data_IF_099602495968
#
_entry.id   IF_099602495968
#
_cell.length_a   1.000
_cell.length_b   1.000
_cell.length_c   1.000
_cell.angle_alpha   90.00
_cell.angle_beta   90.00
_cell.angle_gamma   90.00
#
_symmetry.space_group_name_H-M   'P 1'
#
loop_
_entity.id
_entity.type
_entity.pdbx_description
1 polymer ?
#
# COMPACT_ATOMS: atom_id res chain seq x y z
N UNK A 1 -19.26 -3.08 19.76
CA UNK A 1 -19.88 -4.32 19.49
C UNK A 1 -19.53 -5.85 20.38
N UNK A 2 -20.55 -6.78 19.88
CA UNK A 2 -20.27 -8.24 20.51
C UNK A 2 -19.50 -9.08 19.67
N UNK A 3 -18.51 -9.71 20.44
CA UNK A 3 -17.68 -10.76 19.91
C UNK A 3 -18.48 -11.32 18.67
N UNK A 4 -17.46 -11.87 17.68
CA UNK A 4 -18.12 -12.89 16.33
C UNK A 4 -18.66 -12.03 15.36
N UNK A 5 -19.71 -12.74 14.39
CA UNK A 5 -19.70 -12.52 12.99
C UNK A 5 -20.58 -11.13 13.60
N UNK A 6 -20.34 -9.90 13.00
CA UNK A 6 -21.72 -8.62 12.82
C UNK A 6 -23.19 -8.94 12.61
N UNK A 7 -23.86 -8.32 13.70
CA UNK A 7 -25.10 -9.01 13.31
C UNK A 7 -26.07 -7.96 12.29
N UNK A 8 -26.70 -9.11 10.88
CA UNK A 8 -27.41 -8.62 9.97
C UNK A 8 -28.18 -7.59 10.10
N UNK A 9 -28.62 -6.74 10.85
CA UNK A 9 -29.15 -5.65 11.16
C UNK A 9 -28.11 -4.52 11.02
N UNK A 10 -26.83 -4.42 12.26
CA UNK A 10 -26.08 -3.69 11.80
C UNK A 10 -25.14 -3.30 10.49
N UNK A 11 -25.02 -4.83 10.46
CA UNK A 11 -23.99 -5.29 8.55
C UNK A 11 -24.47 -4.52 7.34
N UNK A 12 -26.12 -4.91 7.20
CA UNK A 12 -27.34 -4.17 6.37
C UNK A 12 -27.23 -2.48 6.32
N UNK A 13 -27.04 -1.59 7.31
CA UNK A 13 -27.35 -0.28 8.06
C UNK A 13 -25.60 -0.07 7.89
N UNK A 14 -24.57 -0.16 8.25
CA UNK A 14 -23.29 0.03 8.08
C UNK A 14 -22.51 0.03 7.10
N UNK A 15 -22.46 -1.39 6.06
CA UNK A 15 -22.15 -1.94 5.19
C UNK A 15 -22.63 -1.84 3.59
N UNK A 16 -23.83 -2.60 3.91
CA UNK A 16 -24.63 -2.55 2.63
C UNK A 16 -25.27 -1.49 1.80
N UNK A 17 -25.51 -0.56 3.14
CA UNK A 17 -26.36 1.12 2.97
C UNK A 17 -25.59 1.74 2.23
N UNK A 18 -23.57 1.98 2.65
CA UNK A 18 -22.94 2.59 2.31
C UNK A 18 -21.84 2.40 1.04
N UNK A 19 -21.81 1.02 0.96
CA UNK A 19 -21.18 0.48 -0.62
C UNK A 19 -22.03 1.03 -1.52
N UNK A 20 -21.54 1.96 -2.34
CA UNK A 20 -23.08 2.41 -3.86
C UNK A 20 -22.84 1.31 -4.76
N UNK A 21 -24.38 1.00 -5.33
CA UNK A 21 -24.35 0.41 -5.95
C UNK A 21 -23.14 0.16 -7.51
N UNK A 22 -22.66 0.97 -7.44
CA UNK A 22 -21.69 1.42 -8.85
C UNK A 22 -20.22 0.40 -8.77
N UNK A 23 -20.04 0.40 -6.74
CA UNK A 23 -19.07 -0.29 -6.62
C UNK A 23 -19.70 -1.72 -6.26
N UNK A 24 -20.58 -2.24 -6.37
CA UNK A 24 -20.91 -3.43 -6.09
C UNK A 24 -21.19 -4.55 -7.21
N UNK A 25 -20.64 -5.75 -7.02
CA UNK A 25 -20.39 -6.09 -8.44
C UNK A 25 -22.13 -6.62 -8.79
N UNK A 26 -21.71 -6.74 -10.44
CA UNK A 26 -22.98 -7.25 -10.84
C UNK A 26 -22.82 -9.17 -10.88
N UNK A 27 -24.04 -9.48 -11.19
CA UNK A 27 -23.94 -11.48 -10.52
C UNK A 27 -23.21 -12.24 -11.75
N UNK A 28 -22.73 -11.94 -12.44
CA UNK A 28 -22.42 -12.19 -13.07
C UNK A 28 -20.61 -12.36 -14.07
N UNK A 29 -19.81 -12.63 -13.40
CA UNK A 29 -18.22 -12.44 -13.39
C UNK A 29 -17.85 -14.55 -13.27
N UNK A 30 -16.83 -14.29 -14.07
CA UNK A 30 -16.06 -15.96 -14.14
C UNK A 30 -14.98 -16.22 -13.80
N UNK A 31 -13.86 -17.34 -13.56
CA UNK A 31 -12.95 -17.74 -13.13
C UNK A 31 -11.72 -16.27 -13.15
N UNK A 32 -11.61 -16.89 -11.49
CA UNK A 32 -9.74 -16.07 -10.93
C UNK A 32 -8.98 -16.29 -12.09
N UNK A 33 -8.45 -15.33 -12.79
CA UNK A 33 -7.24 -15.27 -13.95
C UNK A 33 -5.79 -15.11 -12.86
N UNK A 34 -6.02 -13.96 -12.22
CA UNK A 34 -4.48 -13.36 -10.99
C UNK A 34 -5.17 -13.08 -9.92
N UNK A 35 -5.11 -12.87 -8.87
CA UNK A 35 -5.06 -12.52 -7.64
C UNK A 35 -3.62 -11.54 -6.79
N UNK A 36 -3.92 -10.77 -5.59
CA UNK A 36 -3.12 -10.47 -5.19
C UNK A 36 -3.89 -9.88 -3.50
N UNK A 37 -3.44 -10.11 -2.55
CA UNK A 37 -3.27 -9.25 -1.12
C UNK A 37 -2.64 -8.57 -0.73
N UNK A 38 -3.47 -7.74 0.37
CA UNK A 38 -3.07 -6.81 1.37
C UNK A 38 -3.51 -6.64 2.46
N UNK A 39 -2.36 -6.60 3.56
CA UNK A 39 -3.39 -6.53 5.07
C UNK A 39 -2.36 -5.66 5.96
N UNK A 40 -3.12 -4.85 6.59
CA UNK A 40 -2.95 -3.55 7.36
C UNK A 40 -3.81 -3.55 8.59
N UNK A 41 -2.98 -2.90 9.58
CA UNK A 41 -3.94 -2.34 10.43
C UNK A 41 -3.59 -1.55 10.99
N UNK A 42 -4.53 -0.95 11.49
CA UNK A 42 -4.34 0.75 12.01
C UNK A 42 -3.21 0.61 13.09
N UNK A 43 -2.40 1.98 13.07
CA UNK A 43 -1.57 1.88 14.00
C UNK A 43 -1.82 2.53 15.51
N UNK A 44 -2.05 1.92 16.68
CA UNK A 44 -2.37 2.47 18.04
C UNK A 44 -1.15 3.76 18.47
N UNK A 45 -2.37 4.90 18.64
CA UNK A 45 -1.90 5.88 19.44
C UNK A 45 -1.15 5.49 20.34
N UNK A 46 -0.24 5.93 20.68
CA UNK A 46 0.64 5.37 22.06
C UNK A 46 0.60 6.38 22.78
N UNK A 47 -0.84 6.76 23.82
CA UNK A 47 -0.59 7.77 24.50
C UNK A 47 0.27 7.32 25.38
N UNK A 48 1.35 7.67 26.06
CA UNK A 48 2.12 7.55 27.14
C UNK A 48 1.14 8.06 28.27
N UNK A 49 0.56 7.32 29.15
CA UNK A 49 0.45 7.55 29.96
C UNK A 49 1.88 8.06 30.90
N UNK A 50 1.90 9.17 30.99
CA UNK A 50 2.55 9.94 32.14
C UNK A 50 1.49 9.96 33.30
N UNK A 51 1.74 9.10 34.82
CA UNK A 51 1.86 8.96 35.98
C UNK A 51 1.05 10.63 36.37
N UNK A 52 0.09 10.62 36.54
CA UNK A 52 -0.28 11.45 37.63
C UNK A 52 -2.42 10.80 38.43
N UNK A 53 -1.92 10.84 39.39
CA UNK A 53 -2.77 10.33 40.18
C UNK A 53 -3.76 11.65 40.40
N UNK A 54 -4.67 11.38 40.67
CA UNK A 54 -6.03 12.55 41.02
C UNK A 54 -7.55 12.24 40.53
N UNK A 55 -7.92 11.46 41.03
CA UNK A 55 -9.25 11.50 41.23
C UNK A 55 -10.23 12.38 41.37
N UNK A 56 -10.77 12.64 40.10
CA UNK A 56 -11.65 13.42 39.44
C UNK A 56 -12.90 12.81 38.57
N UNK A 57 -13.78 12.77 39.09
CA UNK A 57 -15.03 12.54 38.78
C UNK A 57 -15.70 12.63 36.99
N UNK A 58 -15.88 11.55 36.69
CA UNK A 58 -16.44 11.66 35.16
C UNK A 58 -17.63 12.52 35.03
N UNK A 59 -17.45 13.62 34.30
CA UNK A 59 -18.21 14.94 33.70
C UNK A 59 -18.52 14.65 32.30
N UNK A 60 -19.42 14.13 31.36
CA UNK A 60 -19.53 13.65 30.21
C UNK A 60 -18.81 14.61 29.05
N UNK A 61 -17.95 14.40 28.73
CA UNK A 61 -17.53 15.45 27.67
C UNK A 61 -17.16 14.53 26.60
N UNK A 62 -18.74 14.91 26.12
CA UNK A 62 -18.58 14.53 24.58
C UNK A 62 -17.79 14.85 23.44
N UNK A 63 -16.29 14.34 23.54
CA UNK A 63 -15.23 14.89 22.62
C UNK A 63 -16.05 14.10 20.70
N UNK A 64 -17.15 15.24 20.06
CA UNK A 64 -17.29 15.44 19.31
C UNK A 64 -15.58 14.79 18.09
N UNK A 65 -15.76 13.67 18.00
CA UNK A 65 -14.45 13.08 16.97
C UNK A 65 -14.88 14.06 15.77
N UNK A 66 -13.79 14.77 15.22
CA UNK A 66 -14.47 15.63 13.88
C UNK A 66 -14.58 14.46 13.22
N UNK A 67 -15.57 14.62 12.01
CA UNK A 67 -15.61 13.86 10.70
C UNK A 67 -14.92 13.43 10.02
N UNK A 68 -13.44 13.93 10.25
CA UNK A 68 -12.43 13.49 9.12
C UNK A 68 -11.30 12.45 9.60
N UNK A 69 -11.72 12.01 10.72
CA UNK A 69 -10.56 10.89 10.53
C UNK A 69 -11.25 9.53 9.84
N UNK A 70 -10.16 9.63 8.49
CA UNK A 70 -10.21 9.06 7.25
C UNK A 70 -8.89 7.84 7.82
N UNK A 71 -9.62 6.71 8.12
CA UNK A 71 -8.86 5.15 8.06
C UNK A 71 -8.14 4.94 7.03
N UNK A 72 -7.07 6.04 6.96
CA UNK A 72 -5.84 5.85 5.93
C UNK A 72 -5.58 3.59 5.56
N UNK A 73 -5.18 3.02 6.95
CA UNK A 73 -4.61 1.54 6.54
C UNK A 73 -5.97 0.88 5.70
N UNK A 74 -7.71 1.50 5.35
CA UNK A 74 -8.27 1.08 4.66
C UNK A 74 -8.14 1.17 3.13
N UNK A 75 -8.09 2.47 3.22
CA UNK A 75 -7.15 2.98 1.67
C UNK A 75 -5.99 2.03 1.14
N UNK A 76 -5.41 2.13 2.13
CA UNK A 76 -3.73 1.41 1.47
C UNK A 76 -3.83 0.34 1.36
N UNK A 77 -4.67 -0.73 2.31
CA UNK A 77 -4.48 -2.15 2.13
C UNK A 77 -5.43 -2.10 0.38
N UNK A 78 -5.96 -1.62 0.28
CA UNK A 78 -7.21 -1.57 -1.07
C UNK A 78 -6.18 -1.31 -2.30
N UNK A 79 -5.38 0.07 -2.11
CA UNK A 79 -4.83 0.68 -3.12
C UNK A 79 -3.32 -0.26 -2.92
N UNK A 80 -2.73 -1.03 -1.93
CA UNK A 80 -1.65 -2.18 -2.35
C UNK A 80 -2.30 -3.65 -3.05
N UNK A 81 -3.11 -4.10 -2.57
CA UNK A 81 -3.86 -5.20 -3.13
C UNK A 81 -3.64 -4.77 -4.82
N UNK A 82 -4.50 -3.44 -5.41
CA UNK A 82 -4.87 -3.37 -6.59
C UNK A 82 -3.91 -3.07 -7.50
N UNK A 83 -2.40 -2.39 -6.95
CA UNK A 83 -1.16 -1.88 -7.22
C UNK A 83 -0.75 -3.42 -7.71
N UNK A 84 -0.30 -4.10 -7.25
CA UNK A 84 0.42 -5.87 -6.83
C UNK A 84 -0.51 -5.95 -8.27
N UNK A 85 -1.36 -6.09 -8.34
CA UNK A 85 -2.27 -6.73 -9.75
C UNK A 85 -2.30 -5.95 -11.02
N UNK A 86 -1.97 -4.82 -11.01
CA UNK A 86 -1.91 -4.33 -12.52
C UNK A 86 -0.22 -3.82 -12.41
N UNK A 87 0.39 -4.68 -11.47
CA UNK A 87 1.92 -3.95 -12.11
C UNK A 87 2.02 -5.24 -12.70
N UNK A 88 1.21 -6.40 -12.52
CA UNK A 88 1.59 -8.13 -13.63
C UNK A 88 0.20 -8.15 -14.89
N UNK A 89 -1.09 -7.61 -14.48
CA UNK A 89 -1.77 -7.35 -15.55
C UNK A 89 -2.68 -6.09 -15.80
N UNK A 90 -2.48 -5.24 -16.44
CA UNK A 90 -3.34 -3.97 -16.72
C UNK A 90 -4.39 -4.07 -16.93
N UNK A 91 -5.24 -4.63 -17.82
CA UNK A 91 -6.96 -5.10 -18.32
C UNK A 91 -7.54 -5.92 -18.00
N UNK A 92 -8.28 -5.65 -17.22
CA UNK A 92 -10.37 -6.32 -17.23
C UNK A 92 -10.74 -5.30 -15.87
N UNK A 93 -11.69 -5.61 -15.39
CA UNK A 93 -12.50 -5.57 -14.46
C UNK A 93 -11.94 -5.82 -13.04
N UNK A 94 -11.28 -5.24 -11.87
CA UNK A 94 -11.00 -5.56 -10.66
C UNK A 94 -11.90 -5.63 -9.85
N UNK A 95 -11.91 -6.74 -9.00
CA UNK A 95 -12.94 -7.04 -8.03
C UNK A 95 -12.14 -7.15 -6.54
N UNK A 96 -12.66 -7.17 -5.62
CA UNK A 96 -12.37 -7.22 -4.68
C UNK A 96 -13.51 -8.24 -3.25
N UNK A 97 -12.51 -8.93 -2.77
CA UNK A 97 -13.13 -9.66 -1.11
C UNK A 97 -12.63 -8.54 -0.24
N UNK A 98 -13.27 -8.13 0.93
CA UNK A 98 -12.45 -7.53 2.34
C UNK A 98 -13.34 -8.15 3.23
N UNK A 99 -12.40 -8.00 4.24
CA UNK A 99 -12.02 -8.66 5.49
C UNK A 99 -11.61 -7.74 6.26
N UNK A 100 -13.00 -6.97 7.19
CA UNK A 100 -12.47 -6.31 8.14
C UNK A 100 -12.34 -6.86 9.84
N UNK A 101 -11.73 -6.67 10.33
CA UNK A 101 -11.60 -6.75 12.33
C UNK A 101 -11.90 -5.91 12.88
N UNK A 102 -12.47 -5.86 13.75
CA UNK A 102 -12.65 -4.28 14.30
C UNK A 102 -12.88 -5.41 15.91
N UNK A 103 -12.12 -4.19 16.78
CA UNK A 103 -12.69 -4.53 18.60
C UNK A 103 -13.40 -3.92 18.70
N UNK A 104 -14.06 -4.91 19.41
CA UNK A 104 -15.53 -4.86 20.46
C UNK A 104 -16.17 -3.24 20.88
N UNK A 105 -14.46 -2.39 21.37
CA UNK A 105 -15.69 -0.80 21.26
C UNK A 105 -15.91 0.12 20.53
N UNK A 106 -15.38 -0.21 18.90
CA UNK A 106 -15.84 -0.03 17.97
C UNK A 106 -17.51 -0.32 17.58
N UNK A 107 -17.75 1.25 17.84
CA UNK A 107 -19.18 2.02 17.14
C UNK A 107 -19.83 1.30 15.89
N UNK A 108 -21.12 1.05 15.85
CA UNK A 108 -21.53 1.27 13.78
C UNK A 108 -21.07 2.68 13.61
N UNK A 109 -20.83 3.95 14.35
CA UNK A 109 -20.56 5.15 13.64
C UNK A 109 -19.40 5.16 13.00
N UNK A 110 -18.36 4.17 14.05
CA UNK A 110 -17.09 4.01 13.26
C UNK A 110 -17.08 3.12 12.32
N UNK A 111 -17.26 2.08 12.42
CA UNK A 111 -17.79 1.13 11.17
C UNK A 111 -18.14 1.94 9.84
N UNK A 112 -19.24 2.86 10.21
CA UNK A 112 -19.64 3.59 8.88
C UNK A 112 -18.81 4.48 8.52
N UNK A 113 -18.15 4.91 9.01
CA UNK A 113 -16.64 6.09 8.55
C UNK A 113 -15.75 5.21 7.46
N UNK A 114 -15.65 3.79 7.90
CA UNK A 114 -14.61 2.78 7.15
C UNK A 114 -14.76 2.58 6.27
N UNK A 115 -16.33 1.97 6.15
CA UNK A 115 -16.85 1.92 4.88
C UNK A 115 -16.82 3.00 3.97
N UNK A 116 -17.18 4.04 4.61
CA UNK A 116 -17.47 5.46 3.62
C UNK A 116 -15.99 5.66 3.05
N UNK A 117 -14.93 5.82 3.64
CA UNK A 117 -13.35 5.51 3.01
C UNK A 117 -13.01 4.53 2.21
N UNK A 118 -13.25 3.07 2.67
CA UNK A 118 -13.63 1.99 1.31
C UNK A 118 -14.05 2.31 0.31
N UNK A 119 -15.55 2.47 0.50
CA UNK A 119 -16.30 3.16 -0.80
C UNK A 119 -15.89 4.16 -1.96
N UNK A 120 -15.06 5.01 -1.50
CA UNK A 120 -14.66 6.34 -2.14
C UNK A 120 -13.47 5.62 -2.71
N UNK A 121 -12.38 4.82 -1.92
CA UNK A 121 -11.35 4.26 -2.70
C UNK A 121 -11.98 3.19 -4.16
N UNK A 122 -13.11 2.49 -3.75
CA UNK A 122 -13.25 1.70 -4.71
C UNK A 122 -13.98 2.45 -6.07
N UNK A 123 -14.63 3.40 -5.60
CA UNK A 123 -14.65 4.61 -6.98
C UNK A 123 -13.86 5.11 -7.59
N UNK A 124 -12.57 5.87 -6.37
CA UNK A 124 -11.36 5.93 -7.35
C UNK A 124 -10.54 5.03 -7.89
N UNK A 125 -10.21 3.57 -7.37
CA UNK A 125 -9.66 3.01 -8.47
C UNK A 125 -10.67 1.99 -9.62
N UNK A 126 -11.34 2.64 -9.37
CA UNK A 126 -12.28 1.98 -10.43
C UNK A 126 -12.81 0.13 -10.04
N UNK A 127 -12.88 0.17 -9.04
CA UNK A 127 -12.88 -1.43 -8.47
C UNK A 127 -13.95 -2.14 -7.77
N UNK A 128 -14.70 -2.87 -7.79
CA UNK A 128 -16.17 -3.88 -7.41
C UNK A 128 -15.74 -4.51 -6.36
N UNK A 129 -16.33 -4.39 -5.07
CA UNK A 129 -16.43 -5.00 -4.14
C UNK A 129 -17.64 -6.00 -4.29
N UNK A 130 -17.11 -7.60 -4.57
CA UNK A 130 -17.32 -9.29 -4.33
C UNK A 130 -17.96 -9.46 -3.30
N UNK A 131 -17.39 -9.06 -2.33
CA UNK A 131 -17.25 -9.65 -1.00
C UNK A 131 -17.06 -8.86 0.29
N UNK A 132 -17.85 -8.55 1.63
CA UNK A 132 -17.47 -7.94 2.58
C UNK A 132 -17.79 -8.69 3.26
N UNK A 133 -16.87 -8.86 4.35
CA UNK A 133 -16.86 -9.50 6.01
C UNK A 133 -16.62 -8.70 6.61
N UNK A 134 -17.28 -9.05 7.98
CA UNK A 134 -17.06 -7.96 9.22
C UNK A 134 -17.39 -8.83 10.16
N UNK A 135 -15.87 -8.72 11.03
CA UNK A 135 -15.67 -9.28 12.41
C UNK A 135 -15.22 -8.60 13.63
N UNK A 136 -15.83 -9.02 14.88
CA UNK A 136 -16.00 -8.28 16.25
C UNK A 136 -14.93 -9.49 16.93
N UNK A 137 -13.77 -9.06 17.28
CA UNK A 137 -12.96 -9.80 18.13
C UNK A 137 -12.38 -9.04 19.35
N UNK A 138 -12.74 -9.17 20.31
CA UNK A 138 -12.54 -8.66 22.09
C UNK A 138 -10.60 -8.92 21.86
N UNK A 139 -9.76 -9.75 21.27
CA UNK A 139 -8.06 -9.48 21.43
C UNK A 139 -7.33 -9.00 20.27
N UNK A 140 -8.15 -7.93 19.37
CA UNK A 140 -7.79 -6.94 18.68
C UNK A 140 -8.24 -5.38 19.37
N UNK A 141 -7.04 -4.72 19.98
CA UNK A 141 -6.95 -3.28 20.24
C UNK A 141 -7.49 -2.16 19.36
N UNK A 142 -6.64 -2.46 17.91
CA UNK A 142 -7.47 -1.77 16.75
C UNK A 142 -7.26 -2.70 15.50
N UNK A 143 -8.24 -1.65 14.21
CA UNK A 143 -9.50 -2.50 13.21
C UNK A 143 -7.74 -2.98 12.45
N UNK A 144 -7.97 -4.26 12.17
CA UNK A 144 -7.43 -4.74 10.75
C UNK A 144 -8.28 -5.25 9.59
N UNK A 145 -7.69 -4.83 8.40
CA UNK A 145 -7.97 -4.81 7.22
C UNK A 145 -7.37 -5.96 6.37
N UNK A 146 -8.11 -6.95 5.54
CA UNK A 146 -7.03 -7.61 4.39
C UNK A 146 -8.10 -7.71 3.45
N UNK A 147 -7.23 -6.95 2.44
CA UNK A 147 -8.06 -6.96 1.04
C UNK A 147 -7.36 -7.87 0.08
N UNK A 148 -8.36 -9.22 -0.59
CA UNK A 148 -7.86 -9.49 -1.94
C UNK A 148 -8.40 -8.79 -3.03
N UNK A 149 -7.67 -8.75 -3.84
CA UNK A 149 -8.07 -8.50 -5.52
C UNK A 149 -7.56 -9.32 -6.49
N UNK A 150 -8.71 -9.08 -6.93
CA UNK A 150 -8.43 -10.33 -8.66
C UNK A 150 -9.41 -9.88 -9.58
N UNK A 151 -8.51 -10.44 -11.10
CA UNK A 151 -9.43 -10.45 -12.53
C UNK A 151 -10.06 -11.83 -12.74
N UNK A 152 -11.12 -11.12 -13.61
CA UNK A 152 -11.67 -12.80 -13.92
C UNK A 152 -12.46 -11.92 -14.85
N UNK A 153 -12.12 -14.10 -15.97
CA UNK A 153 -12.35 -14.10 -17.52
C UNK A 153 -14.11 -14.11 -16.74
N UNK A 154 -14.69 -13.42 -17.70
CA UNK A 154 -16.23 -13.68 -17.88
C UNK A 154 -16.86 -14.65 -17.25
N UNK A 155 -17.21 -15.28 -16.00
CA UNK A 155 -18.55 -16.12 -15.63
C UNK A 155 -18.17 -16.25 -13.89
N UNK A 156 -19.17 -16.90 -12.61
CA UNK A 156 -19.53 -16.34 -11.97
C UNK A 156 -19.03 -16.55 -10.39
N UNK A 157 -19.13 -15.05 -10.03
CA UNK A 157 -18.20 -13.87 -8.83
C UNK A 157 -18.32 -14.74 -7.72
N UNK A 158 -19.47 -15.86 -7.07
CA UNK A 158 -19.61 -16.54 -6.22
C UNK A 158 -18.93 -17.81 -6.36
N UNK A 159 -18.43 -18.12 -7.44
CA UNK A 159 -17.39 -19.64 -7.73
C UNK A 159 -16.01 -18.70 -7.76
N UNK A 160 -16.10 -17.82 -8.12
CA UNK A 160 -14.59 -17.35 -7.94
C UNK A 160 -14.15 -17.05 -6.23
N UNK A 161 -15.00 -15.87 -5.67
CA UNK A 161 -14.80 -15.79 -4.43
C UNK A 161 -14.94 -17.43 -3.24
N UNK A 162 -15.66 -18.05 -3.55
CA UNK A 162 -15.56 -19.36 -3.36
C UNK A 162 -14.41 -20.23 -2.63
N UNK A 163 -13.98 -20.47 -4.16
CA UNK A 163 -12.03 -20.51 -5.08
C UNK A 163 -11.03 -19.74 -4.10
N UNK A 164 -11.54 -18.82 -3.72
CA UNK A 164 -10.50 -17.81 -3.14
C UNK A 164 -10.30 -18.36 -1.74
N UNK A 165 -11.82 -18.02 -0.98
CA UNK A 165 -11.97 -18.76 0.33
C UNK A 165 -11.19 -20.26 0.56
N UNK A 166 -11.43 -21.16 -0.14
CA UNK A 166 -10.96 -22.61 -0.12
C UNK A 166 -9.19 -22.49 -0.29
N UNK A 167 -8.89 -21.45 -0.98
CA UNK A 167 -7.28 -21.30 -1.35
C UNK A 167 -6.81 -20.81 0.53
N UNK A 168 -7.48 -20.27 1.21
CA UNK A 168 -6.99 -19.33 2.15
C UNK A 168 -7.15 -20.41 3.67
N UNK A 169 -7.85 -21.22 3.49
CA UNK A 169 -7.77 -22.68 4.57
C UNK A 169 -6.84 -23.83 4.25
N UNK A 170 -6.22 -23.56 3.25
CA UNK A 170 -5.03 -24.42 2.71
C UNK A 170 -3.50 -24.08 2.93
N UNK A 171 -3.70 -22.23 3.20
CA UNK A 171 -2.03 -21.59 3.26
C UNK A 171 -2.22 -20.93 4.49
N UNK A 172 -2.35 -21.71 5.68
CA UNK A 172 -1.97 -21.40 7.07
C UNK A 172 -0.54 -22.07 7.36
N UNK A 173 -0.29 -23.08 6.63
CA UNK A 173 1.21 -23.06 6.62
C UNK A 173 2.37 -22.82 5.91
N UNK A 174 1.81 -22.03 4.83
CA UNK A 174 3.33 -21.26 3.38
C UNK A 174 3.02 -19.80 3.58
N UNK A 175 3.49 -18.78 4.42
CA UNK A 175 3.98 -17.66 3.45
C UNK A 175 5.09 -17.69 2.68
N UNK A 176 4.22 -17.66 1.69
CA UNK A 176 5.33 -17.56 0.44
C UNK A 176 4.14 -16.74 -0.44
N UNK A 177 4.40 -15.67 -0.16
CA UNK A 177 4.28 -14.40 -1.17
C UNK A 177 4.90 -14.54 -2.78
N UNK A 178 4.19 -14.31 -3.72
CA UNK A 178 5.08 -14.52 -4.78
C UNK A 178 4.36 -15.05 -5.88
N UNK A 179 3.35 -15.32 -6.72
CA UNK A 179 3.35 -15.59 -8.02
C UNK A 179 5.08 -15.84 -8.33
N UNK A 180 5.70 -16.94 -8.59
CA UNK A 180 6.65 -16.76 -9.21
C UNK A 180 6.58 -16.99 -10.83
N UNK A 181 6.86 -15.71 -11.25
CA UNK A 181 7.39 -15.80 -12.64
C UNK A 181 8.30 -16.83 -12.88
N UNK A 182 8.17 -17.93 -13.29
CA UNK A 182 9.27 -19.01 -13.39
C UNK A 182 10.23 -17.96 -14.50
N UNK A 183 11.43 -17.36 -14.03
CA UNK A 183 12.45 -16.97 -15.09
C UNK A 183 13.24 -16.52 -14.23
N UNK A 184 14.66 -17.29 -14.04
CA UNK A 184 16.22 -16.89 -13.71
C UNK A 184 16.07 -15.18 -13.82
N UNK A 185 15.58 -14.47 -13.58
CA UNK A 185 15.97 -12.94 -13.62
C UNK A 185 17.61 -12.46 -14.68
N UNK A 186 18.30 -13.42 -13.69
CA UNK A 186 19.87 -13.30 -14.25
C UNK A 186 20.02 -14.56 -14.89
N UNK A 187 19.73 -15.04 -16.17
CA UNK A 187 20.47 -15.51 -17.24
C UNK A 187 21.99 -15.85 -16.97
N UNK A 188 22.47 -16.73 -16.36
CA UNK A 188 24.08 -16.40 -16.35
C UNK A 188 24.53 -16.53 -17.71
N UNK A 189 23.83 -16.91 -19.29
CA UNK A 189 24.06 -16.89 -20.67
C UNK A 189 24.36 -15.95 -21.49
N UNK A 190 23.49 -14.48 -21.17
CA UNK A 190 23.78 -13.34 -21.55
C UNK A 190 24.60 -12.23 -21.70
N UNK A 191 25.22 -12.68 -22.79
CA UNK A 191 26.26 -11.86 -22.92
C UNK A 191 26.26 -10.50 -22.73
N UNK A 192 26.54 -9.72 -22.01
CA UNK A 192 27.24 -8.28 -21.91
C UNK A 192 26.19 -7.30 -21.70
N UNK A 193 24.99 -7.57 -21.21
CA UNK A 193 24.37 -6.75 -20.76
C UNK A 193 23.51 -6.15 -19.40
N UNK A 194 23.95 -5.83 -17.94
CA UNK A 194 23.93 -5.53 -16.81
C UNK A 194 22.26 -4.99 -17.20
N UNK A 195 20.76 -5.62 -16.26
CA UNK A 195 19.69 -5.19 -16.76
C UNK A 195 19.90 -3.91 -15.56
N UNK A 196 19.05 -2.76 -16.04
CA UNK A 196 18.83 -1.56 -15.05
C UNK A 196 18.03 -1.41 -14.43
N UNK A 197 18.00 -0.49 -13.32
CA UNK A 197 16.50 -0.69 -12.43
C UNK A 197 16.23 0.95 -13.03
N UNK A 198 15.35 1.05 -12.63
CA UNK A 198 14.52 2.40 -12.84
C UNK A 198 13.55 2.41 -11.72
N UNK A 199 13.12 3.23 -11.01
CA UNK A 199 12.66 4.33 -10.03
C UNK A 199 11.26 4.75 -10.85
N UNK A 200 10.23 4.56 -10.64
CA UNK A 200 8.90 5.25 -10.89
C UNK A 200 7.91 5.50 -9.52
N UNK A 201 7.23 6.41 -9.93
CA UNK A 201 6.27 7.41 -8.72
C UNK A 201 7.55 8.32 -8.31
N UNK A 202 6.71 8.77 -6.81
CA UNK A 202 6.89 9.47 -5.88
C UNK A 202 7.21 8.70 -4.66
N UNK A 203 8.35 8.62 -4.41
CA UNK A 203 8.57 8.04 -3.10
C UNK A 203 8.25 8.47 -1.59
N UNK A 204 7.08 7.84 -0.84
CA UNK A 204 6.95 8.44 0.97
C UNK A 204 6.01 9.49 1.12
N UNK A 205 5.44 9.47 -0.20
CA UNK A 205 3.78 9.94 -0.68
C UNK A 205 2.63 9.65 0.35
N UNK A 206 2.15 8.23 0.52
CA UNK A 206 1.59 7.55 1.40
C UNK A 206 1.87 7.33 3.08
N UNK A 207 3.48 7.53 2.93
CA UNK A 207 3.62 7.84 4.67
C UNK A 207 3.55 9.38 4.77
N UNK A 208 3.65 10.06 4.27
CA UNK A 208 2.80 11.75 4.47
C UNK A 208 1.77 11.83 4.42
N UNK A 209 0.71 11.06 3.76
CA UNK A 209 -0.41 11.61 4.33
C UNK A 209 -1.40 10.40 5.14
N UNK A 210 -0.29 9.46 5.33
CA UNK A 210 -0.75 9.05 7.08
C UNK A 210 0.04 9.66 8.35
N UNK A 211 0.59 10.69 8.33
CA UNK A 211 1.54 11.13 9.08
C UNK A 211 0.57 12.68 9.48
N UNK A 212 0.30 13.16 8.41
CA UNK A 212 -0.47 14.07 8.36
C UNK A 212 -1.70 14.40 9.34
N UNK A 213 -2.07 13.26 9.57
CA UNK A 213 -3.40 12.28 10.29
C UNK A 213 -2.93 12.75 11.67
N UNK A 214 -1.80 12.48 12.10
CA UNK A 214 -1.16 12.75 13.68
C UNK A 214 -1.40 14.31 14.17
N UNK A 215 -1.98 14.34 14.78
CA UNK A 215 -2.15 15.49 15.71
C UNK A 215 -0.85 16.48 15.96
N UNK A 216 0.15 15.43 16.63
CA UNK A 216 1.19 16.11 16.74
C UNK A 216 2.19 16.26 16.15
N UNK A 217 2.24 15.50 15.30
CA UNK A 217 3.16 15.65 13.76
C UNK A 217 2.35 16.57 13.21
N UNK A 218 0.60 16.93 12.94
CA UNK A 218 0.28 18.41 12.48
C UNK A 218 0.75 19.96 13.18
N UNK A 219 0.54 19.23 14.54
CA UNK A 219 1.20 20.36 15.30
C UNK A 219 2.46 20.96 15.32
N UNK A 220 3.07 20.35 14.79
CA UNK A 220 4.90 20.45 14.38
C UNK A 220 4.81 20.65 12.94
N UNK A 221 4.14 20.23 12.43
CA UNK A 221 4.03 21.05 10.96
C UNK A 221 3.86 22.09 10.82
N UNK A 222 2.42 22.66 11.32
CA UNK A 222 2.16 24.22 11.53
C UNK A 222 3.14 24.87 12.52
N UNK A 223 3.90 24.65 13.27
CA UNK A 223 5.21 25.54 13.38
C UNK A 223 6.43 25.93 12.72
N UNK A 224 6.15 25.17 12.06
CA UNK A 224 7.47 25.05 10.40
C UNK A 224 6.95 25.44 9.18
N UNK A 225 5.77 24.87 8.60
CA UNK A 225 5.29 25.40 7.49
C UNK A 225 4.20 26.31 7.41
N UNK A 226 3.91 26.66 6.08
CA UNK A 226 2.41 27.59 6.22
C UNK A 226 1.54 26.14 5.56
N UNK A 227 0.36 26.84 6.07
CA UNK A 227 -1.21 26.35 5.89
C UNK A 227 -1.25 25.67 4.61
N UNK A 228 -0.96 26.40 3.52
CA UNK A 228 -0.83 26.38 2.07
C UNK A 228 0.01 25.15 1.51
N UNK A 229 1.36 25.34 2.10
CA UNK A 229 2.23 24.43 2.05
C UNK A 229 1.77 22.86 2.95
N UNK A 230 0.81 22.75 3.87
CA UNK A 230 0.64 21.52 4.53
C UNK A 230 -0.22 20.95 4.01
N UNK A 231 -1.27 21.70 2.83
CA UNK A 231 -2.80 21.50 2.23
C UNK A 231 -1.87 20.78 0.85
N UNK A 232 -0.76 21.24 0.14
CA UNK A 232 -0.01 20.70 -0.87
C UNK A 232 0.74 19.42 -0.28
N UNK A 233 0.86 19.34 0.72
CA UNK A 233 1.51 17.89 1.29
C UNK A 233 0.72 16.89 1.53
N UNK A 234 -0.89 17.57 1.32
CA UNK A 234 -2.01 16.52 1.82
C UNK A 234 -2.56 15.92 0.42
N UNK A 235 -1.82 14.42 -0.11
CA UNK A 235 -1.71 14.07 -1.74
C UNK A 235 -2.73 13.36 -1.88
N UNK A 236 -3.68 13.38 -2.75
CA UNK A 236 -4.67 12.65 -3.21
C UNK A 236 -4.34 11.01 -3.14
N UNK A 237 -5.17 10.61 -3.07
CA UNK A 237 -5.05 8.78 -2.94
C UNK A 237 -4.99 8.23 -4.27
N UNK A 238 -5.44 9.02 -5.22
CA UNK A 238 -5.36 8.88 -6.78
C UNK A 238 -3.93 8.58 -7.43
N UNK A 239 -2.89 9.41 -6.56
CA UNK A 239 -1.30 9.59 -6.76
C UNK A 239 -0.86 9.01 -6.33
N UNK A 240 -1.31 7.48 -5.32
CA UNK A 240 -0.67 6.33 -5.01
C UNK A 240 -1.32 5.09 -5.83
N UNK A 241 -1.99 5.37 -7.38
CA UNK A 241 -2.43 4.50 -7.53
C UNK A 241 -1.30 4.32 -8.65
N UNK A 242 -1.03 2.66 -9.17
CA UNK A 242 -0.53 2.92 -10.06
C UNK A 242 -0.68 2.43 -11.37
N UNK A 243 -0.98 3.05 -12.32
CA UNK A 243 -1.50 3.00 -13.52
C UNK A 243 -0.56 2.78 -15.16
N UNK A 244 0.18 1.98 -15.05
CA UNK A 244 1.22 1.94 -15.89
C UNK A 244 0.41 1.31 -17.37
N UNK A 245 1.47 1.62 -18.29
CA UNK A 245 0.46 0.57 -19.96
C UNK A 245 0.91 -0.05 -20.09
N UNK A 246 0.38 -1.14 -20.94
CA UNK A 246 0.88 -2.56 -21.43
C UNK A 246 1.80 -2.42 -21.59
N UNK A 247 2.31 -1.54 -22.75
CA UNK A 247 3.48 -1.08 -23.27
C UNK A 247 4.97 -0.92 -22.50
N UNK A 248 4.78 -0.48 -21.36
CA UNK A 248 5.26 -0.63 -20.07
C UNK A 248 5.75 -1.80 -19.60
N UNK A 249 4.54 -2.66 -19.10
CA UNK A 249 4.69 -4.19 -18.96
C UNK A 249 5.27 -4.85 -19.41
N UNK A 250 4.98 -4.70 -20.65
CA UNK A 250 5.27 -6.02 -21.69
C UNK A 250 7.03 -5.41 -21.68
N UNK A 251 7.80 -4.85 -21.83
CA UNK A 251 8.89 -4.10 -21.88
C UNK A 251 9.72 -4.11 -20.56
N UNK A 252 9.08 -4.75 -19.60
CA UNK A 252 9.45 -4.72 -18.24
C UNK A 252 10.04 -6.47 -18.20
N UNK A 253 10.98 -6.69 -17.55
CA UNK A 253 11.38 -7.72 -17.25
C UNK A 253 10.93 -8.30 -15.24
N UNK A 254 10.65 -7.30 -14.52
CA UNK A 254 10.71 -7.33 -13.56
C UNK A 254 9.71 -5.88 -12.77
N UNK A 255 8.76 -5.89 -12.54
CA UNK A 255 8.04 -4.94 -11.73
C UNK A 255 7.98 -5.04 -10.46
N UNK A 256 8.22 -4.25 -8.99
CA UNK A 256 7.96 -4.36 -7.80
C UNK A 256 7.53 -3.12 -7.38
N UNK A 257 6.25 -3.08 -6.63
CA UNK A 257 5.63 -2.03 -6.12
C UNK A 257 6.52 -1.49 -4.54
N UNK A 258 6.65 -0.45 -3.99
CA UNK A 258 7.73 -0.15 -3.40
C UNK A 258 6.38 0.39 -2.05
N UNK A 259 5.79 -0.41 -1.36
CA UNK A 259 5.01 -0.30 -0.33
C UNK A 259 5.61 -0.19 0.97
N UNK A 260 5.93 -1.67 1.33
CA UNK A 260 6.37 -1.59 2.45
C UNK A 260 7.93 -1.01 2.87
N UNK A 261 8.35 -1.07 3.81
CA UNK A 261 9.83 -0.34 3.51
C UNK A 261 9.92 0.29 2.45
N UNK A 262 9.55 1.09 1.91
CA UNK A 262 9.74 2.02 0.40
C UNK A 262 10.25 1.31 -0.30
N UNK A 263 11.45 2.58 -1.09
CA UNK A 263 12.15 2.04 -1.89
C UNK A 263 13.08 1.12 -1.54
N UNK A 264 13.29 1.01 -0.35
CA UNK A 264 14.53 -0.12 0.44
C UNK A 264 14.05 -1.45 0.38
N UNK A 265 12.55 -1.60 0.50
CA UNK A 265 11.90 -2.88 0.34
C UNK A 265 11.77 -3.48 -0.69
N UNK A 266 11.45 -2.63 -1.89
CA UNK A 266 11.74 -2.97 -3.17
C UNK A 266 12.66 -3.22 -3.38
N UNK A 267 14.12 -2.47 -3.33
CA UNK A 267 15.42 -3.30 -4.30
C UNK A 267 15.47 -4.71 -3.15
N UNK A 268 15.54 -4.24 -1.99
CA UNK A 268 15.69 -5.82 -1.03
C UNK A 268 14.84 -7.17 -1.68
N UNK A 269 14.23 -6.93 -1.85
CA UNK A 269 13.19 -8.03 -2.80
C UNK A 269 13.62 -8.10 -4.24
N UNK A 270 13.91 -7.29 -5.20
CA UNK A 270 14.74 -7.32 -6.44
C UNK A 270 15.69 -8.00 -5.93
N UNK A 271 16.66 -7.89 -5.07
CA UNK A 271 18.42 -8.66 -4.76
C UNK A 271 17.60 -10.46 -4.66
N UNK A 272 16.84 -10.44 -3.55
CA UNK A 272 16.29 -11.68 -3.24
C UNK A 272 15.59 -12.76 -4.21
N UNK A 273 14.58 -11.98 -5.29
CA UNK A 273 13.97 -12.52 -5.94
C UNK A 273 15.32 -12.76 -7.44
N UNK A 274 15.92 -12.16 -7.78
CA UNK A 274 16.64 -12.11 -8.85
C UNK A 274 18.50 -13.08 -8.36
N UNK A 275 18.16 -13.35 -7.06
CA UNK A 275 19.46 -13.71 -6.53
C UNK A 275 20.88 -12.90 -6.80
N UNK A 276 20.46 -11.54 -7.60
CA UNK A 276 21.51 -10.58 -7.60
C UNK A 276 22.05 -9.54 -6.50
N UNK A 277 23.01 -8.85 -6.62
CA UNK A 277 23.59 -7.45 -5.98
C UNK A 277 22.84 -6.63 -6.92
N UNK A 278 23.31 -5.36 -6.64
CA UNK A 278 22.75 -3.86 -7.30
C UNK A 278 23.75 -3.02 -6.73
N UNK A 279 23.75 -2.11 -7.69
CA UNK A 279 24.86 -0.48 -7.42
C UNK A 279 23.20 0.50 -7.80
N UNK A 280 22.65 1.73 -6.74
CA UNK A 280 21.80 1.97 -7.16
C UNK A 280 22.13 3.22 -6.79
N UNK A 281 22.02 4.59 -6.90
CA UNK A 281 22.04 6.03 -6.78
C UNK A 281 20.95 6.41 -6.28
N UNK A 282 21.17 6.71 -4.92
CA UNK A 282 19.61 7.24 -4.45
C UNK A 282 19.19 8.91 -4.45
N UNK A 283 20.49 9.43 -5.14
CA UNK A 283 20.25 10.93 -5.87
C UNK A 283 19.08 10.94 -6.93
N UNK A 284 18.57 10.12 -7.44
CA UNK A 284 18.10 10.24 -8.84
C UNK A 284 17.04 9.41 -8.33
N UNK A 285 16.72 8.88 -7.03
CA UNK A 285 15.41 8.66 -6.90
C UNK A 285 14.27 9.80 -6.83
N UNK A 286 12.99 9.86 -7.70
CA UNK A 286 11.93 10.59 -7.56
C UNK A 286 11.47 10.83 -6.32
N UNK A 287 11.72 12.28 -5.10
CA UNK A 287 11.06 12.63 -3.92
C UNK A 287 10.46 13.57 -4.37
N UNK A 288 9.52 14.14 -3.74
CA UNK A 288 9.46 15.68 -3.39
C UNK A 288 9.83 16.40 -2.21
N UNK A 289 9.58 17.66 -2.86
CA UNK A 289 10.47 18.30 -1.90
C UNK A 289 9.98 18.40 -0.10
N UNK A 290 8.51 18.25 -0.23
CA UNK A 290 7.65 18.43 0.86
C UNK A 290 7.58 17.17 1.84
N UNK A 291 7.96 16.01 0.87
CA UNK A 291 8.45 14.60 1.60
C UNK A 291 9.86 14.40 2.38
N UNK A 292 10.56 15.49 1.76
CA UNK A 292 12.18 15.57 1.98
C UNK A 292 12.07 16.54 3.54
N UNK A 293 11.35 17.78 3.40
CA UNK A 293 11.59 18.54 4.48
C UNK A 293 10.41 18.07 5.63
N UNK A 294 9.34 17.39 5.25
CA UNK A 294 8.71 16.32 6.28
C UNK A 294 9.46 15.39 7.05
N UNK A 295 10.75 14.41 6.37
CA UNK A 295 11.17 13.85 6.69
C UNK A 295 12.36 13.98 7.41
N UNK A 296 12.85 15.28 7.53
CA UNK A 296 14.05 16.18 7.98
C UNK A 296 13.19 16.38 9.39
N UNK A 297 11.92 16.79 9.63
CA UNK A 297 10.95 17.32 10.34
C UNK A 297 11.19 15.95 11.77
N UNK A 298 10.47 15.28 11.16
CA UNK A 298 10.49 13.75 11.78
C UNK A 298 11.82 12.93 12.08
N UNK A 299 12.86 13.63 11.48
CA UNK A 299 13.77 12.44 11.63
C UNK A 299 13.80 10.75 11.06
N UNK A 300 13.21 10.39 9.69
CA UNK A 300 12.99 10.32 9.27
C UNK A 300 13.36 9.24 7.51
N UNK A 301 13.65 7.95 7.70
CA UNK A 301 14.37 7.89 6.52
C UNK A 301 13.35 7.54 5.38
N UNK A 302 13.60 8.73 4.09
CA UNK A 302 12.82 9.26 3.37
C UNK A 302 12.88 7.61 2.21
N UNK A 303 13.60 6.78 1.63
CA UNK A 303 13.82 5.61 1.41
C UNK A 303 13.12 4.12 2.12
N UNK A 304 12.79 4.28 3.44
CA UNK A 304 12.07 3.47 4.29
C UNK A 304 10.75 3.85 4.54
N UNK A 305 10.55 4.90 4.49
CA UNK A 305 9.34 5.36 4.35
C UNK A 305 7.85 4.27 3.34
N UNK A 306 6.82 3.93 3.89
CA UNK A 306 5.52 3.91 3.18
C UNK A 306 5.37 4.57 2.08
N UNK A 307 5.36 3.49 1.01
CA UNK A 307 5.34 4.51 -0.78
C UNK A 307 4.43 3.67 -1.34
N UNK A 308 3.29 3.93 -1.55
CA UNK A 308 2.20 3.32 -2.48
C UNK A 308 1.94 4.48 -4.09
N UNK A 309 1.84 3.53 -5.06
CA UNK A 309 2.63 4.39 -5.83
C UNK A 309 3.32 4.33 -6.91
N UNK A 310 4.44 4.06 -5.68
CA UNK A 310 5.54 4.22 -6.95
C UNK A 310 6.19 2.75 -6.61
N UNK A 311 7.86 2.12 -7.48
CA UNK A 311 7.78 1.50 -7.70
C UNK A 311 9.52 1.12 -8.34
N UNK A 312 9.89 0.03 -8.48
CA UNK A 312 11.13 -0.63 -9.58
C UNK A 312 10.84 -1.24 -10.80
N UNK A 313 11.11 -1.11 -11.61
CA UNK A 313 11.43 -1.69 -12.84
C UNK A 313 13.19 -2.49 -13.68
N UNK A 314 12.69 -3.72 -13.30
CA UNK A 314 14.53 -4.36 -14.01
C UNK A 314 14.36 -4.41 -15.58
N UNK A 315 14.46 -3.46 -16.27
CA UNK A 315 14.76 -3.40 -17.69
C UNK A 315 15.87 -3.45 -18.65
N UNK A 316 15.77 -4.13 -19.69
CA UNK A 316 16.88 -4.02 -21.00
C UNK A 316 16.94 -2.60 -21.13
N UNK A 317 16.09 -2.11 -21.67
CA UNK A 317 15.87 -0.65 -22.07
C UNK A 317 15.35 0.28 -21.16
N UNK A 318 16.54 1.19 -20.38
CA UNK A 318 15.71 2.13 -19.57
C UNK A 318 15.45 3.68 -19.93
N UNK A 319 15.74 3.66 -21.03
CA UNK A 319 15.84 5.29 -21.54
C UNK A 319 14.52 5.20 -22.26
N UNK A 320 13.95 4.07 -23.04
CA UNK A 320 12.03 3.49 -23.19
C UNK A 320 11.35 3.33 -21.95
N UNK A 321 12.23 3.14 -21.22
CA UNK A 321 10.99 2.74 -20.25
C UNK A 321 10.70 4.26 -19.58
N UNK A 322 11.65 4.94 -19.48
CA UNK A 322 11.55 6.37 -18.28
C UNK A 322 10.77 7.37 -19.39
N UNK A 323 10.80 7.36 -20.68
CA UNK A 323 10.45 8.02 -21.74
C UNK A 323 8.88 7.36 -21.67
N UNK A 324 7.93 6.45 -21.91
CA UNK A 324 7.25 6.17 -21.61
C UNK A 324 6.55 6.54 -20.42
N UNK A 325 7.10 6.41 -19.10
CA UNK A 325 6.43 6.70 -17.82
C UNK A 325 6.24 8.33 -17.88
N UNK A 326 6.91 8.99 -18.39
CA UNK A 326 7.43 10.86 -18.64
C UNK A 326 6.02 11.27 -19.35
N UNK A 327 5.38 10.10 -20.51
CA UNK A 327 4.37 10.57 -20.95
C UNK A 327 2.84 9.95 -20.30
N UNK A 328 3.04 9.11 -19.61
CA UNK A 328 2.32 8.54 -18.83
C UNK A 328 1.61 9.58 -17.51
N UNK A 329 2.67 10.94 -17.68
CA UNK A 329 2.78 11.78 -16.51
C UNK A 329 3.53 11.52 -14.89
N UNK A 330 4.18 10.12 -14.86
CA UNK A 330 4.53 9.55 -13.95
C UNK A 330 6.30 9.60 -13.97
N UNK A 331 6.59 10.53 -12.65
CA UNK A 331 8.23 10.57 -12.53
C UNK A 331 8.94 9.76 -12.32
N UNK A 332 9.76 9.10 -13.57
CA UNK A 332 10.52 7.91 -13.08
C UNK A 332 12.41 8.64 -13.79
N UNK A 333 13.46 7.70 -13.09
CA UNK A 333 14.80 7.58 -13.04
C UNK A 333 14.92 6.56 -13.30
N UNK A 334 16.35 6.32 -14.39
CA UNK A 334 17.25 5.40 -13.94
C UNK A 334 18.23 5.17 -12.82
N UNK A 335 17.89 4.64 -11.65
CA UNK A 335 18.69 4.39 -10.40
C UNK A 335 19.95 3.88 -10.21
N UNK A 336 20.13 2.78 -10.88
CA UNK A 336 20.97 1.83 -11.06
C UNK A 336 21.24 0.46 -11.85
N UNK A 337 21.68 -0.72 -11.54
CA UNK A 337 21.75 -1.72 -12.22
C UNK A 337 21.97 -2.88 -11.24
N UNK A 338 21.50 -4.51 -11.78
CA UNK A 338 21.73 -4.90 -10.99
C UNK A 338 23.56 -5.66 -11.28
N UNK A 339 24.08 -6.07 -10.49
CA UNK A 339 25.61 -6.88 -10.41
C UNK A 339 25.41 -8.34 -10.40
N UNK A 340 25.72 -8.88 -10.77
CA UNK A 340 27.02 -10.38 -10.67
C UNK A 340 27.28 -10.74 -9.17
N UNK A 341 27.95 -9.87 -8.64
CA UNK A 341 28.12 -9.96 -6.85
C UNK A 341 26.71 -9.71 -6.29
N UNK A 342 26.96 -10.16 -5.05
CA UNK A 342 25.76 -10.08 -4.39
C UNK A 342 25.59 -9.28 -3.34
N UNK A 343 26.07 -8.11 -3.38
CA UNK A 343 26.31 -6.76 -2.73
C UNK A 343 25.50 -5.68 -3.81
N UNK A 344 25.01 -5.06 -2.38
CA UNK A 344 23.65 -4.83 -2.36
C UNK A 344 24.02 -3.15 -2.28
N UNK A 345 24.95 -2.26 -2.95
CA UNK A 345 25.55 -1.02 -3.03
C UNK A 345 24.55 0.26 -3.52
N UNK A 346 24.46 1.34 -2.08
CA UNK A 346 23.87 2.59 -2.27
C UNK A 346 25.02 3.59 -2.42
N UNK A 347 24.63 4.47 -3.77
CA UNK A 347 26.14 5.76 -4.21
C UNK A 347 25.27 7.13 -3.70
N UNK A 348 25.83 7.13 -2.33
CA UNK A 348 25.47 8.90 -2.10
C UNK A 348 26.72 9.98 -2.75
N UNK A 349 26.21 10.70 -2.22
CA UNK A 349 27.08 12.14 -2.63
C UNK A 349 28.24 11.89 -2.70
N UNK A 350 28.79 11.62 -1.51
CA UNK A 350 30.78 10.74 -1.79
C UNK A 350 30.61 9.89 -0.90
N UNK A 351 29.56 9.12 -0.95
CA UNK A 351 29.61 7.62 0.34
C UNK A 351 29.44 6.82 -0.73
N UNK A 352 30.09 5.18 -0.28
CA UNK A 352 29.54 3.99 -1.36
C UNK A 352 29.55 2.83 0.09
N UNK A 353 28.20 2.67 -0.16
CA UNK A 353 27.78 1.85 1.50
C UNK A 353 27.04 0.33 0.76
N UNK A 354 27.12 -0.45 2.13
CA UNK A 354 25.99 -1.29 1.63
C UNK A 354 24.82 -1.31 2.19
N UNK A 355 24.05 -1.61 1.66
CA UNK A 355 21.92 -1.58 1.67
C UNK A 355 22.40 -2.78 3.30
N UNK A 356 21.86 -2.38 4.42
CA UNK A 356 21.44 -2.92 4.88
C UNK A 356 19.58 -3.64 5.10
N UNK A 357 19.43 -4.46 5.47
CA UNK A 357 18.40 -5.09 5.32
C UNK A 357 17.50 -4.46 5.95
N UNK A 358 15.82 -3.92 5.10
CA UNK A 358 15.01 -3.07 5.87
C UNK A 358 13.93 -4.02 7.22
N UNK A 359 14.30 -3.21 8.64
CA UNK A 359 13.66 -4.14 9.34
C UNK A 359 11.69 -3.73 9.29
N UNK A 360 11.91 -2.54 9.93
CA UNK A 360 10.33 -2.25 9.88
C UNK A 360 10.00 -1.09 8.64
N UNK A 361 9.15 -0.91 8.55
CA UNK A 361 8.50 0.15 7.56
C UNK A 361 8.25 1.65 9.00
N UNK A 362 8.87 2.39 8.17
CA UNK A 362 8.82 3.67 9.34
C UNK A 362 6.99 4.47 9.67
N UNK A 363 6.02 3.85 8.73
CA UNK A 363 4.87 4.03 9.22
C UNK A 363 4.56 3.46 10.28
N UNK A 364 4.98 2.59 11.12
CA UNK A 364 4.92 2.18 12.12
C UNK A 364 6.05 3.03 13.52
N UNK A 365 6.64 3.75 13.24
CA UNK A 365 7.08 4.34 14.04
C UNK A 365 6.51 6.04 14.31
N UNK A 366 5.33 6.38 13.93
CA UNK A 366 4.99 7.28 14.26
C UNK A 366 4.23 7.73 15.50
#
# INVERSE_FOLDING_TARGET
MREGILQDNIYKRAVEKNISKKNKCDESIGNISISSSATYRDVEKNVSASDTDSRQSASDTNIEKSSSDVFYFCVFALIEAVNNLRIRAAEGQIYTKVNIIIPEHYTENDLKSIILSLNDCLTLANVKIAQCMVNVWSCVTSPIMNVEAFLTDAADVKEAVKKISLKSKKSSEQHTSAGAADGNACDKNSADGMLSIVAFGEVGISYTKATLNDETVMESCKKRFSNEYISDMDYDYGAMLINLSKDVIDNSRLIINSSECGINGALWKLAEMSDCGFEVDYKVIPVKQSVVELSELLKRDIYNMHSLGSGIILTDNPDEIVNKLKELGINAAQIGALTKEKSKIILGVDTRSNMNRPDMDEIYVI
#
